data_IF_105142118836
#
_entry.id   IF_105142118836
#
_cell.length_a   1.000
_cell.length_b   1.000
_cell.length_c   1.000
_cell.angle_alpha   90.00
_cell.angle_beta   90.00
_cell.angle_gamma   90.00
#
_symmetry.space_group_name_H-M   'P 1'
#
loop_
_entity.id
_entity.type
_entity.pdbx_description
1 polymer ?
#
# COMPACT_ATOMS: atom_id res chain seq x y z
N UNK A 1 -0.23 -18.09 -25.57
CA UNK A 1 1.02 -17.35 -26.06
C UNK A 1 0.54 -15.96 -27.02
N UNK A 2 0.23 -14.73 -26.13
CA UNK A 2 0.23 -13.26 -26.82
C UNK A 2 0.47 -12.45 -25.66
N UNK A 3 0.94 -12.74 -24.39
CA UNK A 3 1.11 -11.44 -23.38
C UNK A 3 2.37 -10.70 -23.77
N UNK A 4 3.39 -11.27 -24.09
CA UNK A 4 4.79 -11.04 -24.35
C UNK A 4 5.53 -9.57 -25.39
N UNK A 5 3.92 -9.26 -26.08
CA UNK A 5 4.06 -8.19 -26.81
C UNK A 5 4.25 -6.88 -26.73
N UNK A 6 3.39 -6.43 -25.64
CA UNK A 6 3.15 -4.72 -25.43
C UNK A 6 4.17 -3.95 -24.46
N UNK A 7 5.20 -4.71 -24.10
CA UNK A 7 5.87 -4.21 -23.50
C UNK A 7 7.51 -4.05 -24.22
N UNK A 8 7.64 -4.43 -25.72
CA UNK A 8 8.94 -4.04 -26.47
C UNK A 8 8.57 -2.77 -27.81
N UNK A 9 8.99 -1.25 -26.87
CA UNK A 9 9.65 -0.59 -27.97
C UNK A 9 11.03 -0.92 -28.35
N UNK A 10 11.44 -0.61 -29.74
CA UNK A 10 12.55 -0.94 -30.40
C UNK A 10 13.73 -1.06 -29.83
N UNK A 11 14.47 -1.33 -29.37
CA UNK A 11 16.00 -0.87 -29.74
C UNK A 11 16.78 0.80 -29.76
N UNK A 12 17.27 0.77 -28.60
CA UNK A 12 18.28 1.63 -28.44
C UNK A 12 19.49 1.15 -27.26
N UNK A 13 20.66 0.99 -27.79
CA UNK A 13 21.83 0.61 -27.72
C UNK A 13 21.87 0.77 -26.43
N UNK A 14 21.86 0.14 -25.28
CA UNK A 14 22.54 -0.18 -23.68
C UNK A 14 23.31 -1.36 -23.41
N UNK A 15 24.60 -1.50 -24.00
CA UNK A 15 25.42 -2.48 -23.47
C UNK A 15 26.38 -1.44 -22.87
N UNK A 16 26.71 -1.69 -21.61
CA UNK A 16 27.50 -0.49 -20.71
C UNK A 16 26.54 0.04 -20.32
N UNK A 17 26.32 0.69 -19.10
CA UNK A 17 27.34 0.43 -17.99
C UNK A 17 27.08 0.33 -16.35
N UNK A 18 26.88 -1.12 -15.50
CA UNK A 18 26.68 -1.23 -14.48
C UNK A 18 27.73 -0.08 -13.94
N UNK A 19 26.70 0.88 -13.30
CA UNK A 19 27.56 1.93 -11.61
C UNK A 19 26.69 1.39 -10.56
N UNK A 20 27.34 0.67 -9.56
CA UNK A 20 27.14 0.99 -8.08
C UNK A 20 26.47 2.37 -7.85
N UNK A 21 25.50 2.37 -7.11
CA UNK A 21 25.30 3.62 -6.80
C UNK A 21 24.20 4.65 -7.44
N UNK A 22 23.44 3.80 -8.35
CA UNK A 22 22.23 4.45 -9.16
C UNK A 22 21.51 4.17 -8.46
N UNK A 23 20.46 5.92 -7.91
CA UNK A 23 19.02 6.19 -7.29
C UNK A 23 17.99 5.45 -7.68
N UNK A 24 18.06 4.84 -9.21
CA UNK A 24 16.65 4.48 -9.68
C UNK A 24 15.75 3.16 -9.36
N UNK A 25 16.89 2.29 -8.93
CA UNK A 25 15.94 0.99 -8.12
C UNK A 25 16.71 0.19 -7.26
N UNK A 26 16.37 -0.11 -6.14
CA UNK A 26 16.67 -1.29 -5.45
C UNK A 26 15.66 -1.87 -5.16
N UNK A 27 15.37 -3.02 -6.07
CA UNK A 27 14.79 -4.59 -5.45
C UNK A 27 15.88 -4.89 -4.69
N UNK A 28 15.69 -5.31 -3.10
CA UNK A 28 16.27 -5.98 -2.45
C UNK A 28 16.35 -7.25 -2.93
N UNK A 29 17.84 -7.53 -3.46
CA UNK A 29 18.06 -8.76 -3.92
C UNK A 29 18.29 -10.06 -2.35
N UNK A 30 18.32 -8.93 -1.69
CA UNK A 30 18.82 -9.67 -0.07
C UNK A 30 17.35 -9.49 0.63
N UNK A 31 17.63 -10.64 1.63
CA UNK A 31 16.31 -10.64 3.00
C UNK A 31 16.59 -10.37 4.14
N UNK A 32 15.70 -9.92 4.78
CA UNK A 32 16.21 -10.05 6.28
C UNK A 32 15.96 -10.67 6.81
N UNK A 33 17.17 -10.92 7.97
CA UNK A 33 17.10 -12.19 9.42
C UNK A 33 15.67 -11.86 10.29
N UNK A 34 15.14 -13.41 10.36
CA UNK A 34 13.92 -13.56 11.14
C UNK A 34 14.22 -14.95 12.14
N UNK A 35 15.35 -14.68 13.03
CA UNK A 35 14.99 -16.36 13.92
C UNK A 35 13.58 -16.31 14.15
N UNK A 36 13.55 -17.98 14.75
CA UNK A 36 12.75 -18.22 15.03
C UNK A 36 12.00 -17.78 16.93
N UNK A 37 11.13 -17.34 16.50
CA UNK A 37 10.67 -16.36 17.97
C UNK A 37 11.26 -14.97 17.69
N UNK A 38 11.69 -14.47 16.95
CA UNK A 38 11.73 -13.24 16.61
C UNK A 38 10.29 -12.74 16.15
N UNK A 39 9.51 -13.11 15.49
CA UNK A 39 8.27 -13.25 14.98
C UNK A 39 8.58 -11.32 14.17
N UNK A 40 10.20 -11.03 13.26
CA UNK A 40 10.02 -9.95 13.28
C UNK A 40 8.82 -8.98 11.39
N UNK A 41 8.66 -10.43 10.70
CA UNK A 41 8.09 -10.84 9.34
C UNK A 41 7.49 -9.88 9.09
N UNK A 42 6.37 -9.31 9.56
CA UNK A 42 5.27 -8.19 9.37
C UNK A 42 6.32 -7.04 9.33
N UNK A 43 7.45 -6.52 10.23
CA UNK A 43 8.38 -4.99 10.06
C UNK A 43 9.33 -5.36 8.59
N UNK A 44 9.63 -6.25 8.66
CA UNK A 44 10.62 -6.89 7.44
C UNK A 44 9.85 -6.66 5.96
N UNK A 45 8.81 -6.97 5.81
CA UNK A 45 7.90 -6.86 4.57
C UNK A 45 7.58 -5.66 4.01
N UNK A 46 7.48 -4.68 5.60
CA UNK A 46 7.34 -3.19 5.14
C UNK A 46 8.46 -2.30 4.83
N UNK A 47 9.59 -2.93 5.66
CA UNK A 47 11.15 -2.31 4.97
C UNK A 47 11.43 -2.72 3.73
N UNK A 48 10.67 -4.06 3.14
CA UNK A 48 11.40 -4.52 1.80
C UNK A 48 10.54 -3.64 1.31
N UNK A 49 9.43 -3.72 1.18
CA UNK A 49 7.96 -2.82 0.51
C UNK A 49 8.79 -1.68 -0.39
N UNK A 50 8.69 -1.26 1.21
CA UNK A 50 9.34 0.63 0.95
C UNK A 50 11.10 0.96 0.55
N UNK A 51 11.97 0.48 0.53
CA UNK A 51 13.23 -0.03 -0.06
C UNK A 51 12.58 -0.37 -1.71
N UNK A 52 11.89 -0.93 -1.65
CA UNK A 52 11.73 -1.26 -3.70
C UNK A 52 10.95 -0.12 -4.26
N UNK A 53 10.42 0.57 -3.44
CA UNK A 53 9.91 2.19 -4.12
C UNK A 53 10.92 3.26 -3.94
N UNK A 54 11.93 3.55 -4.60
CA UNK A 54 13.28 4.40 -4.01
C UNK A 54 12.65 5.78 -3.69
N UNK A 55 11.25 6.40 -4.75
CA UNK A 55 10.83 7.74 -3.63
C UNK A 55 10.17 7.54 -2.58
N UNK A 56 9.29 6.71 -2.72
CA UNK A 56 8.99 6.03 -1.03
C UNK A 56 9.49 6.14 -0.44
N UNK A 57 11.01 5.32 -0.14
CA UNK A 57 12.21 5.73 0.93
C UNK A 57 12.61 6.96 0.82
N UNK A 58 12.80 7.51 -0.15
CA UNK A 58 13.70 8.66 0.16
C UNK A 58 13.14 10.22 1.22
N UNK A 59 11.56 9.89 0.74
CA UNK A 59 10.74 10.78 1.68
C UNK A 59 10.90 10.11 3.33
N UNK A 60 11.45 8.97 3.64
CA UNK A 60 11.40 7.96 4.57
C UNK A 60 13.08 8.65 5.21
N UNK A 61 13.69 8.80 4.14
CA UNK A 61 15.56 8.75 4.48
C UNK A 61 15.49 10.27 5.23
N UNK A 62 15.04 10.93 5.37
CA UNK A 62 15.07 12.62 5.38
C UNK A 62 14.36 13.02 6.90
N UNK A 63 13.99 11.74 7.63
CA UNK A 63 13.06 11.73 8.74
C UNK A 63 14.00 11.26 10.02
N UNK A 64 14.71 10.17 9.63
CA UNK A 64 15.66 9.29 10.26
C UNK A 64 16.90 10.48 11.12
N UNK A 65 17.09 11.47 10.99
CA UNK A 65 18.06 12.23 11.87
C UNK A 65 18.02 11.64 13.44
N UNK A 66 17.00 11.43 14.09
CA UNK A 66 17.30 10.87 15.53
C UNK A 66 17.11 9.11 15.93
N UNK A 67 17.06 8.40 15.02
CA UNK A 67 17.43 6.91 15.14
C UNK A 67 18.42 6.45 14.43
N UNK A 68 18.78 6.90 13.21
CA UNK A 68 19.49 6.21 11.83
C UNK A 68 19.09 4.97 11.38
N UNK A 69 18.02 4.08 11.78
CA UNK A 69 17.53 2.98 11.83
C UNK A 69 17.32 2.58 10.05
N UNK A 70 16.44 3.62 9.62
CA UNK A 70 16.02 3.22 8.73
C UNK A 70 17.06 3.60 7.28
N UNK A 71 17.38 4.98 7.59
CA UNK A 71 18.27 5.02 6.86
C UNK A 71 19.81 4.31 6.73
N UNK A 72 20.21 3.06 7.89
CA UNK A 72 21.03 2.34 8.04
C UNK A 72 20.76 1.26 7.31
N UNK A 73 19.31 0.45 7.62
CA UNK A 73 19.12 -0.49 6.88
C UNK A 73 19.18 -0.31 5.10
N UNK A 74 18.76 0.55 4.92
CA UNK A 74 18.46 0.93 3.30
C UNK A 74 19.89 1.12 3.03
N UNK A 75 21.13 2.02 3.40
CA UNK A 75 22.74 1.80 3.39
C UNK A 75 23.11 0.12 3.34
N UNK A 76 22.87 -0.43 4.41
CA UNK A 76 22.70 -1.87 3.89
C UNK A 76 22.34 -2.65 2.53
N UNK A 77 20.87 -2.31 2.22
CA UNK A 77 20.53 -3.01 1.16
C UNK A 77 20.84 -2.34 -0.06
N UNK A 78 21.97 -1.02 -0.43
CA UNK A 78 22.74 -0.91 -1.13
C UNK A 78 24.09 -1.55 -1.20
N UNK A 79 24.47 -1.20 -0.28
CA UNK A 79 26.40 -1.24 -0.28
C UNK A 79 26.15 -2.81 0.44
N UNK A 80 25.86 -3.10 1.30
CA UNK A 80 26.56 -4.84 2.23
C UNK A 80 26.54 -6.00 1.14
N UNK A 81 27.44 -6.60 1.43
CA UNK A 81 27.47 -8.00 0.07
C UNK A 81 27.29 -9.14 0.62
N UNK A 82 26.38 -9.21 2.31
CA UNK A 82 25.44 -10.31 2.47
C UNK A 82 24.15 -10.22 1.78
N UNK A 83 23.94 -11.82 1.78
CA UNK A 83 22.67 -12.25 1.03
C UNK A 83 21.27 -12.07 2.35
N UNK A 84 21.50 -12.09 3.74
CA UNK A 84 20.43 -11.91 4.52
C UNK A 84 21.08 -10.56 5.54
N UNK A 85 20.08 -9.83 5.92
CA UNK A 85 20.52 -8.32 6.54
C UNK A 85 19.52 -8.09 8.20
N UNK A 86 20.35 -8.09 9.33
CA UNK A 86 20.13 -7.77 10.01
C UNK A 86 18.91 -6.59 10.58
N UNK A 87 17.43 -6.75 10.63
CA UNK A 87 16.13 -5.48 10.97
C UNK A 87 16.31 -5.21 12.71
N UNK A 88 16.92 -6.04 13.26
CA UNK A 88 17.14 -6.04 15.32
C UNK A 88 17.18 -4.42 15.31
N UNK A 89 18.08 -3.81 15.25
CA UNK A 89 18.00 -2.09 15.42
C UNK A 89 16.91 -1.29 15.13
N UNK A 90 15.72 -1.71 14.14
CA UNK A 90 14.69 -0.99 13.90
C UNK A 90 13.44 -1.80 14.38
N UNK A 91 13.01 -3.38 15.42
CA UNK A 91 12.99 -3.97 15.19
C UNK A 91 12.62 -3.27 16.83
N UNK A 92 14.03 -3.38 17.62
CA UNK A 92 14.05 -2.69 18.72
C UNK A 92 13.62 -1.24 18.83
N UNK A 93 13.97 -0.35 18.43
CA UNK A 93 13.33 0.96 18.13
C UNK A 93 12.01 1.09 18.28
N UNK A 94 11.21 0.05 17.07
CA UNK A 94 9.75 0.38 17.11
C UNK A 94 9.51 -0.44 18.49
N UNK A 95 10.25 -1.37 19.16
CA UNK A 95 9.19 -1.98 20.31
C UNK A 95 9.10 -0.93 21.40
N UNK A 96 10.15 -0.04 21.71
CA UNK A 96 10.55 0.57 22.49
C UNK A 96 9.52 1.98 22.24
N UNK A 97 9.45 2.05 21.31
CA UNK A 97 8.44 3.84 20.64
C UNK A 97 7.20 3.07 21.21
N UNK A 98 6.79 2.05 20.85
CA UNK A 98 5.42 1.31 21.90
C UNK A 98 5.39 0.76 22.40
N UNK A 99 5.60 0.90 23.41
CA UNK A 99 5.85 -0.04 24.81
C UNK A 99 4.64 0.17 25.85
N UNK A 100 4.59 1.81 25.86
CA UNK A 100 3.43 1.83 26.87
C UNK A 100 1.96 1.51 26.20
N UNK A 101 1.73 1.43 24.83
CA UNK A 101 0.81 0.91 24.18
C UNK A 101 1.14 -1.14 24.39
N UNK A 102 1.97 -1.27 24.40
CA UNK A 102 2.08 -3.04 24.59
C UNK A 102 1.72 -3.19 23.16
N UNK A 103 2.16 -2.36 22.29
CA UNK A 103 2.66 -3.04 20.77
C UNK A 103 3.41 -3.25 20.41
N UNK A 104 3.23 -3.87 19.37
CA UNK A 104 5.10 -4.45 18.48
C UNK A 104 5.88 -4.92 19.60
N UNK A 105 5.91 -5.36 20.63
CA UNK A 105 6.63 -5.87 21.88
C UNK A 105 7.62 -7.00 21.21
N UNK A 106 8.59 -7.12 21.20
CA UNK A 106 9.92 -7.92 20.90
C UNK A 106 9.76 -9.62 21.56
N UNK A 107 9.71 -10.20 20.49
CA UNK A 107 9.45 -11.93 20.14
C UNK A 107 7.58 -12.22 19.72
N UNK A 108 6.79 -11.06 19.93
CA UNK A 108 5.28 -11.25 19.35
C UNK A 108 5.03 -10.71 18.09
N UNK A 109 4.26 -11.09 17.35
CA UNK A 109 3.54 -10.62 15.69
C UNK A 109 2.97 -9.65 16.15
N UNK A 110 2.92 -8.34 15.15
CA UNK A 110 2.01 -8.02 15.01
C UNK A 110 1.43 -7.18 13.63
N UNK A 111 0.66 -6.73 13.68
CA UNK A 111 -0.25 -6.41 12.50
C UNK A 111 0.69 -5.57 11.33
N UNK A 112 0.96 -6.32 10.25
CA UNK A 112 1.81 -5.31 9.28
C UNK A 112 1.10 -3.90 8.56
N UNK A 113 -0.50 -4.10 8.26
CA UNK A 113 -0.87 -2.80 8.05
C UNK A 113 -0.75 -1.50 9.30
N UNK A 114 -1.11 -1.86 10.11
CA UNK A 114 -1.01 -0.67 11.47
C UNK A 114 0.33 -0.91 11.85
N UNK A 115 1.60 -1.65 11.69
CA UNK A 115 2.89 -1.16 11.64
C UNK A 115 3.39 -0.27 10.37
N UNK A 116 2.87 -0.55 9.20
CA UNK A 116 3.06 0.65 8.24
C UNK A 116 2.42 1.87 8.65
N UNK A 117 1.58 2.12 9.11
CA UNK A 117 1.01 3.11 9.48
C UNK A 117 1.40 4.03 10.56
N UNK A 118 1.52 3.03 11.58
CA UNK A 118 2.74 3.42 12.73
C UNK A 118 4.22 4.32 12.35
N UNK A 119 4.87 3.10 11.18
CA UNK A 119 6.03 4.00 10.73
C UNK A 119 5.98 5.03 10.33
N UNK A 120 4.67 4.97 9.21
CA UNK A 120 4.46 6.18 8.59
C UNK A 120 4.17 7.40 9.78
N UNK A 121 3.75 7.50 11.14
CA UNK A 121 3.07 8.62 11.49
C UNK A 121 4.35 8.95 12.80
N UNK A 122 4.81 8.04 13.20
CA UNK A 122 6.10 8.51 13.78
C UNK A 122 7.32 9.32 13.45
N UNK A 123 7.36 8.72 11.48
CA UNK A 123 8.48 9.27 10.93
C UNK A 123 7.88 10.93 10.41
N UNK A 124 6.29 11.12 10.67
CA UNK A 124 6.36 12.72 10.18
C UNK A 124 5.93 13.51 11.84
N UNK A 125 6.09 12.79 13.09
CA UNK A 125 5.95 13.47 14.37
C UNK A 125 7.19 13.64 14.75
N UNK A 126 8.12 12.75 14.57
CA UNK A 126 10.11 12.74 14.16
C UNK A 126 10.41 14.38 13.90
N UNK A 127 10.28 14.48 12.32
CA UNK A 127 10.19 15.06 11.23
C UNK A 127 10.29 16.35 11.50
N UNK A 128 8.51 16.45 12.53
CA UNK A 128 8.07 17.82 13.08
C UNK A 128 8.97 18.46 14.06
N UNK A 129 9.45 17.72 15.08
CA UNK A 129 10.35 17.80 16.52
C UNK A 129 11.28 18.44 16.14
N UNK A 130 12.34 17.90 15.11
CA UNK A 130 13.46 18.39 14.79
C UNK A 130 14.01 19.65 14.09
N UNK A 131 12.58 19.85 13.16
CA UNK A 131 13.28 21.36 12.67
C UNK A 131 12.32 21.91 13.35
N UNK A 132 13.32 23.39 13.40
CA UNK A 132 12.33 24.77 13.82
C UNK A 132 11.92 25.88 12.80
N UNK A 133 11.36 24.69 11.60
CA UNK A 133 11.18 25.24 10.37
C UNK A 133 10.29 24.72 9.10
N UNK A 134 9.37 24.99 8.57
CA UNK A 134 8.79 24.21 7.54
C UNK A 134 9.74 23.44 6.09
N UNK A 135 10.79 22.38 6.68
CA UNK A 135 11.38 22.09 5.92
C UNK A 135 10.46 20.89 4.63
N UNK A 136 10.09 21.69 3.85
CA UNK A 136 8.99 21.13 2.84
C UNK A 136 8.51 19.64 2.43
N UNK A 137 9.99 18.90 2.73
CA UNK A 137 10.19 17.68 1.94
C UNK A 137 9.50 16.94 3.20
N UNK A 138 9.20 16.98 4.29
CA UNK A 138 8.71 16.62 5.42
C UNK A 138 7.17 16.29 4.97
N UNK A 139 6.70 17.60 5.41
CA UNK A 139 5.38 17.18 4.99
C UNK A 139 4.71 16.43 3.37
N UNK A 140 5.64 16.86 2.60
CA UNK A 140 5.30 15.99 1.55
C UNK A 140 5.71 14.40 1.18
N UNK A 141 6.34 13.76 2.13
CA UNK A 141 6.67 12.47 2.70
C UNK A 141 5.10 12.23 2.72
N UNK A 142 4.50 12.85 4.40
CA UNK A 142 3.28 12.42 4.92
C UNK A 142 2.38 12.71 3.48
N UNK A 143 2.09 13.67 2.77
CA UNK A 143 0.91 13.90 1.78
C UNK A 143 1.15 12.38 0.56
N UNK A 144 2.25 12.10 0.63
CA UNK A 144 2.50 11.02 -0.61
C UNK A 144 1.53 9.85 -0.78
N UNK A 145 1.22 9.52 0.73
CA UNK A 145 0.86 8.21 1.29
C UNK A 145 0.04 7.89 1.70
N UNK A 146 -0.94 9.53 2.01
CA UNK A 146 -2.61 9.80 2.60
C UNK A 146 -3.21 9.68 1.52
N UNK A 147 -4.64 9.44 1.83
CA UNK A 147 -6.03 10.33 1.03
C UNK A 147 -6.04 11.21 2.21
N UNK A 148 -5.77 12.58 1.70
CA UNK A 148 -7.13 14.00 2.04
C UNK A 148 -8.12 14.39 1.06
N UNK A 149 -9.10 14.52 2.28
CA UNK A 149 -10.18 14.92 1.54
C UNK A 149 -11.12 15.37 2.74
N UNK A 150 -12.67 14.88 1.98
CA UNK A 150 -13.71 15.56 2.84
C UNK A 150 -14.94 14.13 2.64
N UNK A 151 -15.29 14.05 3.67
CA UNK A 151 -17.36 13.21 3.57
C UNK A 151 -18.16 14.01 3.59
N UNK A 152 -19.22 13.54 2.94
CA UNK A 152 -20.74 14.06 2.63
C UNK A 152 -21.59 13.65 2.32
N UNK A 153 -22.82 13.81 3.29
CA UNK A 153 -23.94 13.57 2.53
C UNK A 153 -24.91 13.89 2.26
N UNK A 154 -25.44 13.86 0.76
CA UNK A 154 -26.42 15.58 0.08
C UNK A 154 -27.45 13.89 -0.11
N UNK A 155 -28.87 14.94 0.27
CA UNK A 155 -30.26 13.77 0.08
C UNK A 155 -30.62 14.44 -1.42
N UNK A 156 -31.15 13.72 -2.29
CA UNK A 156 -31.16 13.46 -3.75
C UNK A 156 -32.90 14.29 -3.55
N UNK A 157 -33.86 13.65 -2.49
CA UNK A 157 -35.22 13.73 -2.37
C UNK A 157 -35.61 15.25 -1.72
N UNK A 158 -34.54 15.70 -0.59
CA UNK A 158 -35.09 16.84 0.33
C UNK A 158 -33.99 18.03 0.26
N UNK A 159 -32.66 17.53 -0.73
CA UNK A 159 -32.18 18.50 -1.37
C UNK A 159 -30.80 18.68 0.52
N UNK A 160 -31.57 18.89 1.50
CA UNK A 160 -30.32 18.38 2.53
C UNK A 160 -29.41 17.82 2.31
N UNK A 161 -28.06 18.88 2.89
CA UNK A 161 -26.62 18.14 3.65
C UNK A 161 -25.99 18.23 4.79
N UNK A 162 -25.43 17.38 4.95
CA UNK A 162 -24.46 17.34 6.18
C UNK A 162 -23.16 18.26 6.26
N UNK A 163 -22.67 18.82 6.49
CA UNK A 163 -21.47 19.45 7.45
C UNK A 163 -20.19 18.56 6.32
N UNK A 164 -19.64 19.11 5.21
CA UNK A 164 -18.25 17.93 5.03
C UNK A 164 -17.41 17.95 5.97
N UNK A 165 -17.35 16.90 6.69
CA UNK A 165 -16.12 16.32 7.63
C UNK A 165 -14.81 16.26 7.02
N UNK A 166 -13.62 16.67 7.27
CA UNK A 166 -12.47 15.52 7.16
C UNK A 166 -12.27 14.68 7.19
N UNK A 167 -11.37 14.06 6.03
CA UNK A 167 -10.55 12.47 6.66
C UNK A 167 -9.34 12.73 6.09
N UNK A 168 -8.47 11.85 7.11
CA UNK A 168 -7.07 11.27 6.71
C UNK A 168 -7.08 9.58 6.56
N UNK A 169 -6.23 9.19 5.72
CA UNK A 169 -6.38 7.33 5.00
C UNK A 169 -4.70 7.15 4.68
N UNK A 170 -4.54 6.23 5.67
CA UNK A 170 -2.56 5.32 4.52
C UNK A 170 -3.29 4.41 4.05
N UNK A 171 -4.30 3.65 4.51
CA UNK A 171 -4.71 2.46 3.75
C UNK A 171 -6.41 2.47 4.13
N UNK A 172 -6.83 2.28 2.54
CA UNK A 172 -7.91 2.19 2.42
C UNK A 172 -8.59 0.46 2.64
N UNK A 173 -9.28 0.19 3.87
CA UNK A 173 -9.52 -1.01 3.95
C UNK A 173 -10.78 -1.82 2.79
N UNK A 174 -10.85 -2.49 2.60
CA UNK A 174 -12.04 -3.36 1.66
C UNK A 174 -12.37 -4.49 1.96
N UNK A 175 -13.52 -4.91 2.27
CA UNK A 175 -14.32 -6.56 2.77
C UNK A 175 -13.80 -7.15 1.33
N UNK A 176 -13.31 -8.39 1.57
CA UNK A 176 -13.06 -9.51 0.12
C UNK A 176 -14.25 -9.85 0.01
N UNK A 177 -15.39 -9.95 0.77
CA UNK A 177 -17.06 -10.13 0.38
C UNK A 177 -17.39 -9.36 -0.64
N UNK A 178 -17.52 -8.33 0.27
CA UNK A 178 -18.37 -7.15 -0.65
C UNK A 178 -17.56 -6.86 -2.16
N UNK A 179 -16.07 -6.84 -2.38
CA UNK A 179 -15.51 -6.86 -3.25
C UNK A 179 -15.69 -7.92 -4.75
N UNK A 180 -16.01 -9.41 -3.97
CA UNK A 180 -16.11 -10.70 -4.36
C UNK A 180 -18.33 -10.04 -5.21
N UNK A 181 -18.85 -9.67 -4.63
CA UNK A 181 -19.91 -9.61 -4.25
C UNK A 181 -20.45 -8.47 -5.58
N UNK A 182 -20.10 -7.38 -5.67
CA UNK A 182 -19.68 -6.06 -6.76
C UNK A 182 -19.28 -6.29 -8.24
N UNK A 183 -18.19 -7.64 -7.92
CA UNK A 183 -17.50 -8.43 -9.27
C UNK A 183 -18.53 -9.28 -9.84
N UNK A 184 -19.69 -10.02 -9.00
CA UNK A 184 -20.49 -11.24 -9.58
C UNK A 184 -21.75 -10.57 -10.05
N UNK A 185 -22.04 -9.08 -9.21
CA UNK A 185 -23.53 -8.76 -9.86
C UNK A 185 -22.97 -7.52 -11.43
N UNK A 186 -21.41 -7.21 -11.38
CA UNK A 186 -21.33 -6.66 -12.44
C UNK A 186 -21.20 -7.66 -13.65
N UNK A 187 -20.71 -9.26 -13.46
CA UNK A 187 -20.93 -10.35 -14.52
C UNK A 187 -22.59 -10.57 -14.51
N UNK A 188 -23.23 -10.45 -13.75
CA UNK A 188 -24.36 -10.77 -14.13
C UNK A 188 -25.18 -9.76 -14.90
N UNK A 189 -24.98 -8.72 -14.96
CA UNK A 189 -25.12 -7.76 -16.12
C UNK A 189 -24.17 -7.86 -17.14
N UNK A 190 -23.68 -8.61 -17.37
CA UNK A 190 -23.01 -9.47 -19.08
C UNK A 190 -21.66 -8.15 -18.99
N UNK A 191 -21.38 -7.31 -17.84
CA UNK A 191 -20.81 -6.44 -18.39
C UNK A 191 -18.89 -7.32 -18.15
N UNK A 192 -17.79 -6.89 -19.20
CA UNK A 192 -16.78 -7.68 -18.40
C UNK A 192 -15.91 -6.59 -18.00
N UNK A 193 -15.52 -7.17 -16.89
CA UNK A 193 -13.92 -6.32 -16.12
C UNK A 193 -13.02 -5.81 -17.23
N UNK A 194 -13.26 -4.81 -17.05
CA UNK A 194 -11.93 -4.39 -17.75
C UNK A 194 -11.11 -3.51 -16.36
N UNK A 195 -9.47 -3.05 -16.77
CA UNK A 195 -8.89 -2.89 -15.64
C UNK A 195 -9.19 -1.57 -15.38
N UNK A 196 -9.69 -0.53 -15.72
CA UNK A 196 -10.11 0.68 -15.22
C UNK A 196 -11.27 0.23 -14.28
N UNK A 197 -12.21 -0.87 -14.48
CA UNK A 197 -13.18 -0.48 -13.47
C UNK A 197 -12.89 -0.93 -11.96
N UNK A 198 -11.30 -1.35 -11.89
CA UNK A 198 -11.12 -2.10 -10.91
C UNK A 198 -11.19 -0.99 -9.43
N UNK A 199 -10.89 -0.05 -9.76
CA UNK A 199 -11.10 1.53 -8.51
C UNK A 199 -12.58 1.62 -8.54
N UNK A 200 -12.98 1.52 -9.32
CA UNK A 200 -14.99 1.48 -9.28
C UNK A 200 -15.52 0.15 -8.28
N UNK A 201 -15.29 -0.49 -8.77
CA UNK A 201 -15.57 -1.70 -8.10
C UNK A 201 -14.71 -1.69 -6.74
N UNK A 202 -13.72 -1.60 -6.25
CA UNK A 202 -13.22 -0.82 -4.81
C UNK A 202 -14.04 -0.30 -3.87
N UNK A 203 -14.10 1.23 -4.89
CA UNK A 203 -15.19 2.08 -4.12
C UNK A 203 -16.81 1.65 -4.10
N UNK A 204 -17.31 0.64 -4.95
CA UNK A 204 -18.59 0.36 -4.56
C UNK A 204 -18.15 -1.00 -3.54
N UNK A 205 -17.60 -1.70 -3.33
CA UNK A 205 -17.59 -3.05 -2.04
C UNK A 205 -17.17 -1.70 -0.96
N UNK A 206 -16.12 -0.75 -0.77
CA UNK A 206 -16.42 -0.18 0.40
C UNK A 206 -17.55 0.79 0.83
N UNK A 207 -18.30 1.07 -0.14
CA UNK A 207 -20.07 2.13 0.08
C UNK A 207 -21.35 1.04 -0.43
N UNK A 208 -20.94 -0.58 0.01
CA UNK A 208 -22.05 -1.12 -0.36
C UNK A 208 -23.08 -1.23 0.50
N UNK A 209 -22.91 -0.78 2.11
CA UNK A 209 -23.44 -0.58 3.48
C UNK A 209 -23.59 0.60 4.26
N UNK A 210 -22.57 1.48 3.22
CA UNK A 210 -22.27 2.89 3.95
C UNK A 210 -23.20 4.35 3.95
N UNK A 211 -24.46 3.71 4.79
CA UNK A 211 -25.72 4.64 4.77
C UNK A 211 -25.94 5.56 5.68
N UNK A 212 -26.55 6.90 5.63
CA UNK A 212 -26.97 7.47 6.94
C UNK A 212 -28.11 7.88 6.55
N UNK A 213 -28.84 8.05 7.69
CA UNK A 213 -30.63 8.90 7.92
C UNK A 213 -29.84 10.22 7.17
N UNK A 214 -31.11 10.57 6.31
CA UNK A 214 -31.28 12.21 5.99
C UNK A 214 -31.08 13.27 6.87
N UNK A 215 -30.58 14.12 6.96
CA UNK A 215 -29.91 15.31 8.04
C UNK A 215 -31.06 15.85 8.57
N UNK A 216 -32.02 16.06 7.64
CA UNK A 216 -33.35 16.94 8.16
C UNK A 216 -34.94 15.51 7.98
N UNK A 217 -34.21 14.22 8.22
CA UNK A 217 -35.02 13.11 8.60
C UNK A 217 -36.32 12.88 8.26
N UNK A 218 -36.06 13.00 6.66
CA UNK A 218 -37.52 12.88 5.39
C UNK A 218 -37.31 11.46 5.25
N UNK A 219 -36.56 10.36 6.45
CA UNK A 219 -37.02 8.92 5.85
C UNK A 219 -35.67 8.18 5.17
N UNK A 220 -34.89 8.74 4.15
CA UNK A 220 -34.80 8.69 3.11
C UNK A 220 -32.58 8.03 3.68
N UNK A 221 -32.52 6.88 3.10
CA UNK A 221 -31.05 6.63 3.51
C UNK A 221 -30.19 7.11 2.39
N UNK A 222 -29.03 7.75 2.83
CA UNK A 222 -27.95 8.26 1.74
C UNK A 222 -26.63 8.12 1.77
N UNK A 223 -26.29 7.49 0.92
CA UNK A 223 -24.65 6.74 0.83
C UNK A 223 -23.98 7.95 1.21
N UNK A 224 -22.99 7.74 1.44
CA UNK A 224 -21.52 8.58 2.05
C UNK A 224 -20.78 8.99 1.01
N UNK A 225 -21.05 10.25 0.36
CA UNK A 225 -19.74 10.46 -0.63
C UNK A 225 -18.52 10.97 -0.13
N UNK A 226 -17.81 10.70 -0.53
CA UNK A 226 -15.76 11.12 -0.12
C UNK A 226 -15.38 11.32 -1.50
N UNK A 227 -14.70 13.28 -1.00
CA UNK A 227 -14.34 13.74 -2.36
C UNK A 227 -12.95 13.51 -1.73
N UNK A 228 -12.10 13.72 -2.53
CA UNK A 228 -10.30 13.40 -2.34
C UNK A 228 -9.99 15.16 -2.79
N UNK A 229 -9.33 15.32 -2.13
CA UNK A 229 -8.52 16.63 -1.82
C UNK A 229 -7.47 16.73 -2.55
N UNK A 230 -6.24 15.70 -2.27
CA UNK A 230 -4.88 15.32 -2.68
C UNK A 230 -4.49 15.02 -3.69
N UNK A 231 -3.29 14.58 -4.04
CA UNK A 231 -3.25 13.72 -4.88
C UNK A 231 -1.55 12.71 -4.42
N UNK A 232 -1.95 11.67 -4.02
CA UNK A 232 -1.15 10.66 -3.19
C UNK A 232 -0.40 10.09 -4.61
N UNK A 233 1.04 10.05 -4.72
CA UNK A 233 1.81 9.31 -4.89
C UNK A 233 1.83 7.90 -5.10
N UNK A 234 1.57 7.19 -3.71
CA UNK A 234 1.65 6.25 -3.39
C UNK A 234 0.18 5.47 -2.58
N UNK A 235 -1.15 4.65 -2.97
CA UNK A 235 -1.95 4.44 -2.73
C UNK A 235 -2.04 3.36 -2.08
N UNK A 236 -2.57 2.84 -0.48
CA UNK A 236 -2.32 1.47 -0.28
C UNK A 236 -4.25 0.81 0.33
N UNK A 237 -3.99 0.18 -0.62
CA UNK A 237 -5.57 -0.82 -0.27
C UNK A 237 -5.20 -2.01 0.54
N UNK A 238 -6.07 -1.99 1.76
CA UNK A 238 -6.17 -3.44 2.79
C UNK A 238 -7.20 -4.35 2.38
N UNK A 239 -7.06 -5.31 1.57
CA UNK A 239 -8.06 -6.37 1.47
C UNK A 239 -8.24 -7.80 2.76
N UNK A 240 -9.00 -7.35 3.48
CA UNK A 240 -9.73 -7.91 4.60
C UNK A 240 -10.48 -9.22 4.32
N UNK A 241 -10.18 -10.19 5.29
CA UNK A 241 -10.99 -11.44 5.17
C UNK A 241 -12.08 -11.07 6.09
N UNK A 242 -13.51 -11.29 5.91
CA UNK A 242 -14.19 -11.47 7.11
C UNK A 242 -14.55 -12.60 8.11
N UNK A 243 -13.53 -13.59 7.64
CA UNK A 243 -12.98 -14.84 8.08
C UNK A 243 -12.19 -15.48 7.90
N UNK A 244 -11.36 -16.22 9.00
CA UNK A 244 -9.98 -16.90 8.68
C UNK A 244 -10.08 -18.30 8.01
N UNK A 245 -11.96 -18.96 8.00
CA UNK A 245 -12.04 -19.88 7.03
C UNK A 245 -12.49 -19.65 5.93
N UNK A 246 -12.42 -18.38 4.95
CA UNK A 246 -13.15 -17.78 3.73
C UNK A 246 -12.45 -18.83 2.46
N UNK A 247 -12.57 -18.60 1.45
CA UNK A 247 -12.24 -19.55 0.25
C UNK A 247 -12.07 -18.54 -0.71
N UNK A 248 -12.39 -17.19 -0.46
CA UNK A 248 -12.20 -16.43 -1.59
C UNK A 248 -10.85 -15.56 -2.05
N UNK A 249 -9.80 -16.51 -2.07
CA UNK A 249 -8.54 -15.76 -2.20
C UNK A 249 -7.97 -16.35 -3.53
N UNK A 250 -8.34 -17.40 -4.20
CA UNK A 250 -8.38 -17.32 -5.66
C UNK A 250 -9.48 -16.49 -6.38
N UNK A 251 -10.19 -16.29 -6.16
CA UNK A 251 -11.45 -15.25 -6.62
C UNK A 251 -11.13 -13.47 -6.57
N UNK A 252 -10.29 -13.01 -5.27
CA UNK A 252 -9.84 -11.99 -5.25
C UNK A 252 -8.55 -11.70 -5.56
N UNK A 253 -7.71 -12.95 -6.12
CA UNK A 253 -6.60 -12.77 -6.58
C UNK A 253 -6.44 -12.45 -8.25
N UNK A 254 -7.58 -13.29 -8.92
CA UNK A 254 -8.41 -13.35 -9.89
C UNK A 254 -8.82 -12.10 -10.39
N UNK A 255 -9.03 -11.21 -9.75
CA UNK A 255 -9.74 -10.33 -9.77
C UNK A 255 -9.03 -8.82 -9.40
N UNK A 256 -7.65 -8.92 -8.59
CA UNK A 256 -6.72 -7.86 -8.49
C UNK A 256 -6.40 -7.24 -10.02
N UNK A 257 -6.49 -6.11 -10.19
CA UNK A 257 -5.77 -5.26 -11.14
C UNK A 257 -4.03 -4.91 -10.43
N UNK A 258 -2.90 -5.25 -11.76
CA UNK A 258 -2.17 -4.28 -11.63
C UNK A 258 -2.31 -2.94 -11.82
N UNK A 259 -3.35 -2.03 -12.55
CA UNK A 259 -3.37 -1.04 -12.68
C UNK A 259 -4.72 -0.17 -11.99
N UNK A 260 -4.85 0.82 -11.38
CA UNK A 260 -5.76 1.54 -10.79
C UNK A 260 -5.49 2.81 -11.30
N UNK A 261 -7.33 3.34 -11.70
CA UNK A 261 -7.35 4.66 -11.66
C UNK A 261 -7.41 4.96 -10.65
N UNK A 262 -6.47 6.38 -10.17
CA UNK A 262 -7.12 6.97 -8.14
C UNK A 262 -8.75 7.75 -8.35
N UNK A 263 -9.09 8.50 -9.56
CA UNK A 263 -10.13 8.85 -9.33
C UNK A 263 -11.59 7.76 -9.01
N UNK A 264 -11.31 6.84 -9.50
CA UNK A 264 -12.67 5.25 -9.31
C UNK A 264 -12.78 5.13 -7.85
N UNK A 265 -11.76 5.68 -6.76
CA UNK A 265 -11.98 5.53 -5.94
C UNK A 265 -12.56 5.98 -4.85
N UNK A 266 -13.13 7.66 -5.47
CA UNK A 266 -13.32 8.13 -4.78
C UNK A 266 -14.56 8.95 -5.84
N UNK A 267 -16.04 9.46 -5.18
CA UNK A 267 -16.98 9.68 -5.50
C UNK A 267 -17.09 11.08 -6.31
N UNK A 268 -15.87 11.95 -6.16
CA UNK A 268 -14.80 12.97 -6.80
C UNK A 268 -13.56 13.06 -6.44
N UNK A 269 -12.80 13.83 -7.31
CA UNK A 269 -11.65 14.16 -7.11
C UNK A 269 -12.17 15.63 -7.51
N UNK A 270 -10.83 16.48 -6.53
CA UNK A 270 -11.22 17.73 -6.87
C UNK A 270 -9.54 18.47 -7.48
N UNK A 271 -8.46 17.77 -7.04
CA UNK A 271 -7.00 17.65 -7.18
C UNK A 271 -6.63 17.02 -9.06
N UNK A 272 -6.34 18.64 -10.11
CA UNK A 272 -6.26 18.03 -11.28
C UNK A 272 -5.10 17.13 -11.40
N UNK A 273 -4.01 16.92 -10.62
CA UNK A 273 -3.24 15.82 -10.52
C UNK A 273 -4.04 14.23 -11.04
N UNK A 274 -4.50 14.69 -9.62
CA UNK A 274 -5.20 13.51 -9.26
C UNK A 274 -6.26 12.82 -10.29
N UNK A 275 -7.22 13.59 -10.47
CA UNK A 275 -7.82 13.32 -11.28
C UNK A 275 -7.47 12.34 -12.54
N UNK A 276 -6.13 12.35 -13.47
CA UNK A 276 -5.85 11.73 -14.31
C UNK A 276 -4.72 10.55 -13.87
N UNK A 277 -4.70 10.50 -12.57
CA UNK A 277 -3.43 9.33 -12.11
C UNK A 277 -3.95 8.30 -12.17
N UNK A 278 -3.04 7.47 -12.43
CA UNK A 278 -3.15 6.04 -13.04
C UNK A 278 -1.60 5.43 -11.85
N UNK A 279 -2.27 4.52 -11.30
CA UNK A 279 -1.33 3.92 -10.37
C UNK A 279 -1.45 2.17 -10.78
N UNK A 280 0.11 2.00 -10.58
CA UNK A 280 0.57 0.45 -11.00
C UNK A 280 0.77 -0.22 -9.51
N UNK A 281 0.25 -1.28 -9.89
CA UNK A 281 0.78 -2.42 -8.43
C UNK A 281 2.65 -2.84 -8.44
N UNK A 282 3.44 -2.12 -7.12
CA UNK A 282 4.41 -2.13 -6.84
C UNK A 282 4.77 -3.64 -5.92
N UNK A 283 3.92 -3.58 -4.97
CA UNK A 283 4.17 -4.42 -3.97
C UNK A 283 3.07 -4.98 -3.03
N UNK A 284 3.17 -6.03 -2.37
CA UNK A 284 1.99 -6.46 -1.90
C UNK A 284 2.24 -7.21 -0.43
N UNK A 285 1.68 -7.43 0.36
CA UNK A 285 2.26 -7.82 1.61
C UNK A 285 0.48 -9.09 1.83
N UNK A 286 1.62 -10.07 2.09
CA UNK A 286 -0.09 -11.04 2.26
C UNK A 286 0.35 -12.13 3.21
N UNK A 287 -0.78 -11.93 4.23
CA UNK A 287 -0.20 -12.38 5.65
C UNK A 287 -0.88 -13.97 5.32
N UNK A 288 -0.34 -15.00 5.78
CA UNK A 288 -1.11 -16.69 5.60
C UNK A 288 0.13 -17.85 6.48
N UNK A 289 -1.29 -18.34 7.48
CA UNK A 289 -0.63 -19.22 8.43
C UNK A 289 0.22 -18.73 9.68
N UNK A 290 -0.15 -17.33 10.14
CA UNK A 290 0.33 -16.80 10.84
C UNK A 290 2.24 -16.42 10.62
N UNK A 291 2.42 -15.97 9.10
CA UNK A 291 3.33 -15.55 8.40
C UNK A 291 3.20 -14.19 7.63
N UNK A 292 4.01 -13.33 7.80
CA UNK A 292 3.99 -12.25 6.51
C UNK A 292 5.24 -12.85 5.21
N UNK A 293 4.62 -12.62 4.04
CA UNK A 293 5.57 -12.64 2.90
C UNK A 293 5.41 -11.45 2.17
N UNK A 294 5.68 -10.83 1.17
CA UNK A 294 6.03 -9.50 0.27
C UNK A 294 6.16 -9.98 -1.12
N UNK A 295 5.82 -9.67 -1.78
CA UNK A 295 5.77 -9.54 -3.44
C UNK A 295 6.21 -8.13 -3.64
N UNK A 296 7.15 -7.66 -4.50
CA UNK A 296 7.78 -6.55 -5.10
C UNK A 296 7.80 -6.42 -6.83
N UNK A 297 7.90 -5.80 -7.42
CA UNK A 297 8.05 -5.66 -8.93
C UNK A 297 9.11 -4.78 -8.92
N UNK A 298 10.51 -5.62 -9.50
CA UNK A 298 11.84 -4.34 -9.33
C UNK A 298 11.42 -4.07 -11.08
N UNK A 299 11.47 -2.80 -10.61
CA UNK A 299 11.25 -1.87 -12.21
C UNK A 299 12.98 -2.13 -13.16
N UNK A 300 13.62 -2.08 -12.56
CA UNK A 300 14.90 -2.16 -13.91
C UNK A 300 14.66 -3.50 -14.17
N UNK A 301 14.65 -4.43 -13.98
CA UNK A 301 14.48 -6.02 -14.47
C UNK A 301 12.98 -6.32 -14.98
N UNK A 302 12.42 -5.59 -14.82
CA UNK A 302 10.67 -5.88 -15.40
C UNK A 302 10.31 -7.13 -14.53
N UNK A 303 10.80 -7.37 -13.01
CA UNK A 303 10.42 -8.74 -12.66
C UNK A 303 10.08 -8.85 -11.39
N UNK A 304 8.82 -9.78 -10.56
CA UNK A 304 8.70 -9.77 -9.46
C UNK A 304 9.11 -10.59 -8.65
N UNK A 305 9.48 -10.11 -7.49
CA UNK A 305 10.56 -11.10 -6.67
C UNK A 305 9.32 -10.97 -5.20
N UNK A 306 9.31 -12.41 -4.98
CA UNK A 306 8.49 -12.86 -3.67
C UNK A 306 10.07 -12.99 -2.91
N UNK A 307 9.65 -12.12 -1.60
CA UNK A 307 10.24 -11.87 -0.31
C UNK A 307 9.94 -12.54 0.96
N UNK A 308 10.74 -13.35 1.35
CA UNK A 308 10.31 -14.91 2.49
C UNK A 308 11.44 -14.48 3.53
N UNK A 309 11.51 -13.27 4.48
CA UNK A 309 12.32 -12.96 5.39
C UNK A 309 13.67 -13.08 4.84
N UNK A 310 14.64 -13.78 5.34
CA UNK A 310 16.56 -14.01 4.67
C UNK A 310 15.83 -14.69 3.23
N UNK A 311 14.77 -15.55 2.66
CA UNK A 311 14.62 -15.48 1.24
C UNK A 311 14.29 -15.13 0.68
N UNK A 312 14.88 -14.68 -0.61
CA UNK A 312 14.25 -13.65 -1.80
C UNK A 312 14.79 -14.93 -2.98
N UNK A 313 13.55 -14.89 -3.80
CA UNK A 313 13.02 -15.37 -5.16
C UNK A 313 12.83 -15.18 -5.95
N UNK A 314 13.38 -14.80 -7.26
CA UNK A 314 12.50 -14.07 -8.42
C UNK A 314 11.20 -15.44 -8.61
N UNK A 315 10.53 -14.56 -9.05
CA UNK A 315 8.60 -15.34 -9.43
C UNK A 315 8.27 -14.63 -10.88
N UNK A 316 7.88 -15.57 -11.79
CA UNK A 316 7.07 -15.09 -12.58
C UNK A 316 5.62 -14.18 -13.22
N UNK A 317 5.15 -14.59 -11.52
CA UNK A 317 3.32 -14.39 -11.53
C UNK A 317 3.57 -14.32 -9.90
N UNK A 318 3.12 -12.95 -9.56
CA UNK A 318 2.44 -12.89 -7.93
C UNK A 318 0.73 -13.60 -7.79
N UNK A 319 0.19 -14.03 -8.82
CA UNK A 319 -0.92 -14.69 -8.85
C UNK A 319 -1.09 -16.32 -8.39
N UNK A 320 -0.04 -16.84 -7.80
CA UNK A 320 0.16 -18.25 -7.69
C UNK A 320 -0.97 -17.89 -6.19
N UNK A 321 -1.25 -19.55 -6.29
CA UNK A 321 -2.81 -20.14 -5.26
C UNK A 321 -1.95 -20.35 -4.09
N UNK A 322 -2.09 -19.23 -3.34
CA UNK A 322 -1.36 -19.36 -1.36
C UNK A 322 -2.71 -18.77 -0.99
N UNK A 323 -3.25 -19.69 0.08
CA UNK A 323 -3.86 -19.30 1.13
C UNK A 323 -3.89 -17.74 1.59
N UNK A 324 -4.27 -17.02 1.42
CA UNK A 324 -4.11 -15.67 2.10
C UNK A 324 -5.48 -15.31 3.36
N UNK A 325 -5.25 -14.62 4.41
CA UNK A 325 -6.12 -13.81 5.12
C UNK A 325 -6.07 -12.80 5.43
N UNK A 326 -4.78 -12.16 5.04
CA UNK A 326 -4.84 -10.49 4.51
C UNK A 326 -3.69 -9.99 4.04
N UNK A 327 -3.87 -8.75 3.18
CA UNK A 327 -3.52 -8.77 1.42
C UNK A 327 -2.99 -6.86 1.90
N UNK A 328 -2.15 -6.60 1.86
CA UNK A 328 -2.06 -4.97 1.93
C UNK A 328 -0.99 -4.49 0.73
N UNK A 329 -2.03 -3.79 -0.30
CA UNK A 329 -1.39 -3.34 -2.17
C UNK A 329 -0.81 -2.25 -1.85
N UNK A 330 -0.14 -2.49 -2.55
CA UNK A 330 0.64 -0.81 -3.02
C UNK A 330 1.12 -0.40 -4.36
N UNK A 331 0.05 0.30 -4.60
CA UNK A 331 0.18 1.16 -6.16
C UNK A 331 0.76 2.79 -5.92
N UNK A 332 1.68 2.91 -6.78
CA UNK A 332 2.19 3.79 -7.62
C UNK A 332 1.93 4.32 -8.47
N UNK A 333 2.26 6.09 -9.15
CA UNK A 333 1.83 6.51 -9.85
C UNK A 333 2.55 6.74 -11.02
N UNK A 334 3.94 6.55 -10.71
CA UNK A 334 5.51 6.50 -11.97
C UNK A 334 5.70 5.48 -11.97
N UNK A 335 5.93 4.97 -13.52
CA UNK A 335 6.97 4.11 -14.09
C UNK A 335 7.42 5.25 -14.59
#
# INVERSE_FOLDING_TARGET
MAWVKFLRKPGGNLGKVYQPGSILSLAPTKGLLNEPGQNSCFLNMILFVLCSAPRAFLYLCGICSGCGCISAIFSQFQHSREKALPSDNMRHALAESFKDEQRFQLGFMDDAAECFVSTLYNSHQVGLCWVSGRDTKLAYCFSSFRFAGRVQCVCRSCGASSDPLPFTEFVRYISTTALCNEVERMMERHERLKPEMFAELLQAANTADDYRKCPSNCGQKIKIRRVLMNCPEIVTIGLVWDSEHSDLTEEVMRNLATQLYLPGLFYRVTDENAKNSELFLVGMICYTSRHYCAFAFHTKSCKWVLFDDANVKEVNTVFTATKFSDLLVFLNAFF
#
